data_IF_756339147876
#
_entry.id   IF_756339147876
#
_cell.length_a   1.000
_cell.length_b   1.000
_cell.length_c   1.000
_cell.angle_alpha   90.00
_cell.angle_beta   90.00
_cell.angle_gamma   90.00
#
_symmetry.space_group_name_H-M   'P 1'
#
loop_
_entity.id
_entity.type
_entity.pdbx_description
1 polymer ?
#
# COMPACT_ATOMS: atom_id res chain seq x y z
N UNK A 1 -29.51 5.49 2.65
CA UNK A 1 -28.23 6.06 3.27
C UNK A 1 -27.15 5.11 4.16
N UNK A 2 -28.02 4.60 5.61
CA UNK A 2 -27.29 3.56 5.64
C UNK A 2 -27.12 2.23 5.54
N UNK A 3 -28.28 1.91 4.58
CA UNK A 3 -27.63 0.73 3.38
C UNK A 3 -26.51 1.00 2.35
N UNK A 4 -26.39 1.99 2.24
CA UNK A 4 -25.30 2.18 1.03
C UNK A 4 -24.20 1.84 2.32
N UNK A 5 -23.94 2.72 3.00
CA UNK A 5 -22.61 2.69 3.83
C UNK A 5 -22.06 0.90 4.14
N UNK A 6 -22.89 0.10 4.55
CA UNK A 6 -23.15 -0.80 4.97
C UNK A 6 -22.69 -1.75 3.94
N UNK A 7 -23.23 -1.75 2.93
CA UNK A 7 -23.20 -2.50 1.35
C UNK A 7 -21.70 -1.89 0.82
N UNK A 8 -20.94 -0.73 1.19
CA UNK A 8 -19.74 -0.49 0.60
C UNK A 8 -18.55 -1.13 1.52
N UNK A 9 -18.82 -1.25 2.91
CA UNK A 9 -18.13 -1.32 4.04
C UNK A 9 -17.98 -3.22 4.10
N UNK A 10 -19.40 -3.99 3.87
CA UNK A 10 -19.15 -5.45 3.35
C UNK A 10 -18.31 -5.98 1.83
N UNK A 11 -18.48 -4.90 1.51
CA UNK A 11 -18.48 -5.33 0.02
C UNK A 11 -16.40 -5.20 0.40
N UNK A 12 -16.07 -3.94 0.53
CA UNK A 12 -14.59 -4.30 1.41
C UNK A 12 -14.29 -5.19 2.04
N UNK A 13 -14.79 -5.91 2.93
CA UNK A 13 -14.36 -6.66 3.78
C UNK A 13 -14.37 -8.08 3.06
N UNK A 14 -15.36 -8.33 2.12
CA UNK A 14 -15.64 -10.31 1.12
C UNK A 14 -14.51 -10.00 0.34
N UNK A 15 -14.13 -9.15 -0.66
CA UNK A 15 -13.71 -9.05 -1.53
C UNK A 15 -12.15 -8.66 -1.13
N UNK A 16 -11.68 -8.10 -0.25
CA UNK A 16 -10.21 -8.20 -0.06
C UNK A 16 -9.84 -9.77 0.18
N UNK A 17 -10.64 -10.78 1.13
CA UNK A 17 -10.82 -12.24 0.88
C UNK A 17 -10.18 -13.20 -0.41
N UNK A 18 -10.78 -12.56 -1.45
CA UNK A 18 -10.53 -12.93 -2.86
C UNK A 18 -9.28 -12.22 -3.44
N UNK A 19 -8.31 -11.04 -2.76
CA UNK A 19 -7.72 -10.76 -3.64
C UNK A 19 -6.77 -11.92 -3.18
N UNK A 20 -6.68 -12.47 -2.91
CA UNK A 20 -5.55 -13.57 -2.18
C UNK A 20 -5.89 -14.94 -3.63
N UNK A 21 -6.48 -15.22 -4.24
CA UNK A 21 -6.85 -16.15 -5.01
C UNK A 21 -6.60 -16.27 -6.62
N UNK A 22 -6.51 -15.17 -7.13
CA UNK A 22 -6.24 -14.90 -8.77
C UNK A 22 -5.47 -13.91 -9.23
N UNK A 23 -4.58 -14.64 -9.63
CA UNK A 23 -2.83 -13.69 -9.82
C UNK A 23 -3.31 -13.10 -11.53
N UNK A 24 -4.60 -12.87 -11.55
CA UNK A 24 -4.32 -12.27 -13.17
C UNK A 24 -5.36 -10.61 -13.49
N UNK A 25 -6.16 -10.68 -11.66
CA UNK A 25 -6.94 -9.54 -12.14
C UNK A 25 -6.63 -8.62 -11.08
N UNK A 26 -5.62 -8.29 -10.74
CA UNK A 26 -4.65 -8.35 -9.11
C UNK A 26 -5.23 -6.49 -9.16
N UNK A 27 -4.29 -5.59 -10.39
CA UNK A 27 -5.08 -4.54 -10.29
C UNK A 27 -6.27 -4.27 -10.19
N UNK A 28 -6.93 -4.86 -10.90
CA UNK A 28 -8.76 -3.87 -11.11
C UNK A 28 -9.14 -4.31 -9.20
N UNK A 29 -8.54 -5.23 -8.57
CA UNK A 29 -9.14 -5.03 -7.58
C UNK A 29 -8.50 -4.24 -6.62
N UNK A 30 -7.28 -3.73 -6.72
CA UNK A 30 -6.73 -2.46 -6.15
C UNK A 30 -7.27 -1.60 -6.20
N UNK A 31 -7.99 -0.98 -7.46
CA UNK A 31 -8.57 0.10 -7.49
C UNK A 31 -10.09 0.31 -7.20
N UNK A 32 -10.74 -1.16 -7.32
CA UNK A 32 -12.09 -1.43 -6.41
C UNK A 32 -11.91 -0.68 -4.95
N UNK A 33 -10.58 -1.43 -4.58
CA UNK A 33 -11.04 -1.22 -2.95
C UNK A 33 -10.64 0.09 -2.43
N UNK A 34 -9.31 0.61 -3.25
CA UNK A 34 -9.31 2.28 -3.06
C UNK A 34 -10.14 3.11 -3.27
N UNK A 35 -11.73 2.90 -4.83
CA UNK A 35 -12.45 3.47 -4.33
C UNK A 35 -13.53 3.33 -3.44
N UNK A 36 -13.73 2.10 -2.57
CA UNK A 36 -14.49 1.53 -1.61
C UNK A 36 -14.04 2.38 -0.57
N UNK A 37 -12.84 2.75 -0.14
CA UNK A 37 -12.15 3.18 0.89
C UNK A 37 -12.03 4.60 0.68
N UNK A 38 -11.79 5.28 -0.77
CA UNK A 38 -12.07 6.21 -0.99
C UNK A 38 -13.69 7.01 -0.41
N UNK A 39 -14.86 6.24 -0.45
CA UNK A 39 -16.06 6.61 -0.81
C UNK A 39 -16.39 6.12 0.95
N UNK A 40 -16.29 5.55 1.69
CA UNK A 40 -16.27 6.10 3.18
C UNK A 40 -15.10 7.04 3.89
N UNK A 41 -14.15 7.36 3.44
CA UNK A 41 -13.90 8.24 4.06
C UNK A 41 -14.22 9.69 3.87
N UNK A 42 -15.08 9.86 2.37
CA UNK A 42 -16.02 10.66 2.02
C UNK A 42 -17.45 10.99 3.01
N UNK A 43 -17.65 9.73 3.55
CA UNK A 43 -19.06 9.55 4.17
C UNK A 43 -18.41 9.49 5.42
N UNK A 44 -17.44 9.56 5.82
CA UNK A 44 -17.28 10.09 7.65
C UNK A 44 -16.63 11.14 7.94
N UNK A 45 -15.97 11.38 7.34
CA UNK A 45 -14.92 13.14 7.17
C UNK A 45 -15.37 13.95 7.57
N UNK A 46 -16.87 14.24 7.26
CA UNK A 46 -17.59 14.89 8.25
C UNK A 46 -19.37 14.47 8.61
N UNK A 47 -19.11 13.56 9.01
CA UNK A 47 -20.40 12.97 9.23
C UNK A 47 -20.48 12.12 10.65
N UNK A 48 -20.59 12.48 12.18
CA UNK A 48 -20.44 11.81 12.94
C UNK A 48 -21.75 10.65 12.84
N UNK A 49 -22.66 10.96 12.08
CA UNK A 49 -23.48 9.60 12.20
C UNK A 49 -23.24 8.70 11.58
N UNK A 50 -22.55 8.72 9.99
CA UNK A 50 -22.09 8.08 9.74
C UNK A 50 -20.34 7.15 10.62
N UNK A 51 -19.92 8.18 10.83
CA UNK A 51 -18.84 7.60 12.09
C UNK A 51 -19.38 6.41 12.56
N UNK A 52 -20.73 6.99 13.74
CA UNK A 52 -21.15 5.87 14.53
C UNK A 52 -21.61 4.41 13.99
N UNK A 53 -22.41 4.50 12.72
CA UNK A 53 -22.78 3.65 12.39
C UNK A 53 -21.40 2.61 11.34
N UNK A 54 -20.76 3.44 10.89
CA UNK A 54 -19.19 2.26 10.34
C UNK A 54 -18.62 1.43 11.63
N UNK A 55 -18.61 2.12 12.89
CA UNK A 55 -18.25 1.84 14.07
C UNK A 55 -18.86 0.41 14.68
N UNK A 56 -19.75 0.38 14.84
CA UNK A 56 -21.32 -0.37 15.16
C UNK A 56 -21.35 -1.53 14.33
N UNK A 57 -20.72 -1.61 12.78
CA UNK A 57 -20.73 -2.57 11.69
C UNK A 57 -19.59 -4.02 12.30
N UNK A 58 -20.33 -4.77 11.62
CA UNK A 58 -19.55 -6.18 12.06
C UNK A 58 -19.48 -6.86 10.49
N UNK A 59 -18.36 -7.93 10.44
CA UNK A 59 -18.34 -8.49 9.45
C UNK A 59 -17.67 -9.79 9.84
N UNK A 60 -18.09 -10.70 9.16
CA UNK A 60 -17.86 -12.36 8.76
C UNK A 60 -16.35 -12.27 9.04
N UNK A 61 -15.86 -11.68 8.15
CA UNK A 61 -14.57 -12.02 8.06
C UNK A 61 -13.64 -11.64 8.70
N UNK A 62 -12.77 -12.02 9.31
CA UNK A 62 -11.01 -11.83 9.71
C UNK A 62 -9.92 -11.76 8.44
N UNK A 63 -9.47 -10.71 8.24
CA UNK A 63 -8.26 -10.58 7.54
C UNK A 63 -6.92 -11.47 7.82
N UNK A 64 -7.05 -11.81 8.97
CA UNK A 64 -6.20 -12.67 9.45
C UNK A 64 -5.74 -14.17 8.73
N UNK A 65 -6.08 -14.78 7.68
CA UNK A 65 -5.66 -15.51 7.04
C UNK A 65 -4.40 -16.11 7.18
N UNK A 66 -3.66 -15.39 7.84
CA UNK A 66 -2.22 -15.68 7.75
C UNK A 66 -1.07 -15.30 9.02
N UNK A 67 -2.12 -15.20 10.27
CA UNK A 67 -1.08 -15.21 11.24
C UNK A 67 -1.45 -16.53 12.16
N UNK A 68 -1.43 -17.42 11.41
CA UNK A 68 -1.86 -19.21 12.04
C UNK A 68 -0.33 -19.65 11.44
N UNK A 69 0.84 -19.03 12.63
CA UNK A 69 1.87 -19.62 12.62
C UNK A 69 2.31 -18.88 14.24
N UNK A 70 1.62 -19.53 15.07
CA UNK A 70 2.57 -19.80 16.34
C UNK A 70 1.28 -20.66 17.07
N UNK A 71 1.69 -21.98 17.53
CA UNK A 71 0.76 -22.72 18.11
C UNK A 71 0.61 -22.69 19.61
N UNK A 72 -0.54 -21.96 19.60
CA UNK A 72 -1.07 -21.82 20.95
C UNK A 72 -2.56 -21.75 20.76
N UNK A 73 -3.48 -22.28 21.31
CA UNK A 73 -4.86 -22.46 21.40
C UNK A 73 -5.80 -21.89 21.56
N UNK A 74 -6.47 -21.18 20.50
CA UNK A 74 -7.66 -20.64 20.34
C UNK A 74 -8.51 -21.26 18.65
N UNK A 75 -9.66 -22.02 18.98
CA UNK A 75 -10.58 -21.90 18.29
C UNK A 75 -11.15 -20.69 17.97
N UNK A 76 -11.11 -19.51 16.99
CA UNK A 76 -11.68 -19.04 16.88
C UNK A 76 -12.69 -19.48 15.64
N UNK A 77 -13.30 -20.17 15.82
CA UNK A 77 -14.53 -20.23 14.97
C UNK A 77 -15.80 -19.17 14.30
N UNK A 78 -16.03 -18.68 13.70
CA UNK A 78 -17.26 -18.32 13.83
C UNK A 78 -17.42 -17.09 14.66
N UNK A 79 -16.29 -15.56 14.42
CA UNK A 79 -16.15 -14.99 15.00
C UNK A 79 -16.40 -13.28 13.79
N UNK A 80 -17.79 -12.95 14.10
CA UNK A 80 -17.96 -11.66 13.38
C UNK A 80 -17.04 -10.64 14.02
N UNK A 81 -16.13 -9.65 13.16
CA UNK A 81 -14.67 -8.97 13.69
C UNK A 81 -15.73 -7.79 13.92
N UNK A 82 -15.20 -6.79 14.48
CA UNK A 82 -16.06 -5.81 14.43
C UNK A 82 -15.59 -4.45 13.00
N UNK A 83 -15.82 -3.45 13.01
CA UNK A 83 -15.52 -2.80 11.72
C UNK A 83 -14.25 -1.67 11.89
N UNK A 84 -13.69 -1.16 12.93
CA UNK A 84 -12.22 -1.00 13.46
C UNK A 84 -11.34 -2.31 13.68
N UNK A 85 -11.71 -3.51 14.25
CA UNK A 85 -10.57 -4.77 14.22
C UNK A 85 -10.51 -4.50 12.87
N UNK A 86 -11.58 -5.11 11.66
CA UNK A 86 -11.40 -5.45 10.50
C UNK A 86 -10.84 -4.34 9.64
N UNK A 87 -10.40 -2.89 10.30
CA UNK A 87 -9.72 -2.00 9.35
C UNK A 87 -8.21 -2.30 10.30
N UNK A 88 -8.05 -2.34 11.12
CA UNK A 88 -6.96 -2.06 11.51
C UNK A 88 -5.68 -3.39 10.96
N UNK A 89 -6.72 -4.65 10.68
CA UNK A 89 -6.16 -6.25 10.21
C UNK A 89 -5.80 -5.73 8.48
N UNK A 90 -6.52 -4.89 8.39
CA UNK A 90 -6.54 -4.87 6.41
C UNK A 90 -5.59 -3.65 6.79
N UNK A 91 -5.32 -2.57 7.40
CA UNK A 91 -3.97 -1.64 7.31
C UNK A 91 -2.63 -2.48 7.65
N UNK A 92 -2.39 -3.13 8.73
CA UNK A 92 -1.07 -3.83 9.21
C UNK A 92 -0.70 -5.10 8.05
N UNK A 93 -1.48 -5.68 7.36
CA UNK A 93 -1.79 -6.56 6.21
C UNK A 93 -1.09 -6.25 5.42
N UNK A 94 -1.37 -4.84 4.32
CA UNK A 94 -0.56 -4.26 3.60
C UNK A 94 0.57 -3.51 3.95
N UNK A 95 0.51 -3.19 5.01
CA UNK A 95 1.53 -2.12 5.47
C UNK A 95 2.75 -3.02 5.52
N UNK A 96 2.59 -4.63 6.01
CA UNK A 96 3.50 -5.79 6.08
C UNK A 96 3.78 -5.85 4.76
N UNK A 97 2.80 -6.50 3.94
CA UNK A 97 3.27 -6.94 2.69
C UNK A 97 4.21 -5.68 1.76
N UNK A 98 3.69 -4.40 2.12
CA UNK A 98 4.39 -3.91 1.32
C UNK A 98 6.13 -3.54 2.27
N UNK A 99 6.12 -3.29 3.09
CA UNK A 99 7.59 -3.43 3.62
C UNK A 99 8.37 -4.86 3.01
N UNK A 100 7.82 -6.34 3.08
CA UNK A 100 8.14 -7.12 2.35
C UNK A 100 8.69 -6.74 0.88
N UNK A 101 7.52 -6.72 0.13
CA UNK A 101 7.49 -5.82 -1.22
C UNK A 101 9.30 -4.90 -1.28
N UNK A 102 9.31 -3.84 -0.51
CA UNK A 102 10.31 -2.87 -0.65
C UNK A 102 11.75 -3.57 -0.29
N UNK A 103 11.69 -4.86 0.44
CA UNK A 103 12.68 -5.47 1.19
C UNK A 103 13.12 -6.14 -0.09
N UNK A 104 12.36 -7.13 -0.39
CA UNK A 104 12.99 -7.72 -1.97
C UNK A 104 12.97 -7.05 -2.82
N UNK A 105 12.94 -5.51 -2.99
CA UNK A 105 13.05 -4.80 -4.20
C UNK A 105 14.96 -4.01 -3.93
N UNK A 106 15.25 -3.90 -2.72
CA UNK A 106 16.40 -3.57 -2.18
C UNK A 106 17.42 -4.45 -2.73
N UNK A 107 17.21 -5.92 -1.90
CA UNK A 107 18.13 -6.92 -2.72
C UNK A 107 18.20 -7.50 -3.80
N UNK A 108 17.39 -6.99 -4.70
CA UNK A 108 17.83 -7.04 -6.35
C UNK A 108 18.55 -5.66 -6.91
N UNK A 109 18.47 -4.92 -6.05
CA UNK A 109 19.30 -3.82 -6.72
C UNK A 109 20.78 -3.87 -6.10
N UNK A 110 21.23 -3.96 -4.76
CA UNK A 110 22.28 -4.95 -4.37
C UNK A 110 23.06 -6.00 -5.22
N UNK A 111 22.23 -6.84 -5.02
CA UNK A 111 22.69 -8.26 -6.07
C UNK A 111 23.12 -7.24 -7.41
N UNK A 112 23.00 -6.68 -8.11
CA UNK A 112 23.29 -6.15 -9.20
C UNK A 112 24.95 -5.65 -9.16
N UNK A 113 25.89 -6.50 -9.87
CA UNK A 113 27.25 -6.31 -10.17
C UNK A 113 27.96 -4.77 -10.16
N UNK A 114 28.44 -3.99 -10.44
CA UNK A 114 28.66 -2.44 -10.49
C UNK A 114 29.00 -2.95 -12.02
N UNK A 115 28.46 -2.82 -13.43
CA UNK A 115 29.18 -2.87 -14.35
C UNK A 115 30.46 -2.53 -14.57
N UNK A 116 31.28 -3.37 -14.66
CA UNK A 116 33.01 -2.96 -14.90
C UNK A 116 32.75 -1.49 -16.13
N UNK A 117 33.00 -0.76 -15.15
CA UNK A 117 33.28 0.50 -16.41
C UNK A 117 32.88 0.18 -17.89
N UNK A 118 32.02 0.92 -18.69
CA UNK A 118 31.74 0.32 -20.36
C UNK A 118 32.86 1.65 -20.99
N UNK A 119 33.92 1.15 -21.14
CA UNK A 119 34.55 2.26 -22.57
C UNK A 119 34.59 2.31 -23.79
N UNK A 120 32.84 1.83 -23.60
CA UNK A 120 32.47 2.23 -24.72
C UNK A 120 31.27 3.29 -25.32
N UNK A 121 31.94 4.19 -25.72
CA UNK A 121 31.23 5.55 -26.27
C UNK A 121 31.66 6.74 -25.27
N UNK A 122 31.69 7.86 -25.81
CA UNK A 122 31.96 8.93 -24.69
C UNK A 122 30.90 10.14 -25.87
N UNK A 123 30.12 10.59 -24.85
CA UNK A 123 28.89 11.86 -25.55
C UNK A 123 29.71 13.23 -25.70
N UNK A 124 29.36 13.30 -27.01
CA UNK A 124 29.70 14.80 -27.32
C UNK A 124 28.54 15.68 -28.27
N UNK A 125 28.90 16.86 -27.80
CA UNK A 125 27.82 17.99 -28.13
C UNK A 125 28.35 18.64 -28.93
N UNK A 126 27.52 18.70 -30.49
CA UNK A 126 27.99 19.60 -31.17
C UNK A 126 26.80 20.77 -31.64
N UNK A 127 26.41 21.62 -31.24
CA UNK A 127 25.63 22.59 -31.51
C UNK A 127 24.11 21.97 -31.43
N UNK A 128 23.97 21.28 -30.34
CA UNK A 128 22.44 21.52 -30.09
C UNK A 128 22.00 20.14 -30.67
N UNK A 129 22.51 19.28 -31.22
CA UNK A 129 22.10 17.88 -31.28
C UNK A 129 23.20 16.37 -30.69
N UNK A 130 22.82 15.55 -29.75
CA UNK A 130 23.29 14.74 -29.51
C UNK A 130 23.39 13.34 -30.55
N UNK A 131 24.85 13.20 -30.54
CA UNK A 131 25.05 12.00 -31.55
C UNK A 131 25.81 10.67 -30.78
N UNK A 132 25.26 9.93 -30.54
CA UNK A 132 25.87 9.03 -30.17
C UNK A 132 26.91 7.97 -30.95
N UNK A 133 28.31 7.86 -31.18
CA UNK A 133 28.93 7.21 -31.58
C UNK A 133 29.93 5.56 -31.08
N UNK A 134 29.24 4.67 -31.44
CA UNK A 134 29.84 3.32 -31.62
C UNK A 134 31.37 3.18 -32.38
N UNK A 135 32.02 2.99 -31.46
CA UNK A 135 33.73 2.40 -32.37
C UNK A 135 32.92 0.88 -32.23
N UNK A 136 32.88 0.64 -34.40
CA UNK A 136 32.82 -0.64 -34.47
C UNK A 136 34.02 -1.20 -34.06
N UNK A 137 33.81 -2.80 -33.68
CA UNK A 137 34.69 -3.61 -33.78
C UNK A 137 34.26 -5.12 -33.40
N UNK A 138 33.58 -5.66 -34.20
CA UNK A 138 33.41 -7.19 -34.30
C UNK A 138 32.99 -8.27 -33.06
N UNK A 139 32.09 -9.01 -33.79
CA UNK A 139 31.56 -10.82 -33.43
C UNK A 139 30.83 -10.33 -32.60
N UNK A 140 29.38 -10.87 -32.85
CA UNK A 140 28.04 -11.90 -32.26
C UNK A 140 28.48 -12.95 -31.36
N UNK A 141 28.10 -12.41 -29.96
CA UNK A 141 28.08 -14.35 -29.06
C UNK A 141 26.71 -14.39 -29.17
N UNK A 142 26.84 -15.47 -29.54
CA UNK A 142 25.52 -15.94 -28.64
C UNK A 142 25.32 -16.57 -26.85
N UNK A 143 26.19 -15.85 -26.21
CA UNK A 143 26.27 -15.65 -25.44
C UNK A 143 25.52 -14.39 -24.73
N UNK A 144 25.35 -13.55 -25.08
CA UNK A 144 25.03 -12.30 -24.97
C UNK A 144 23.75 -12.54 -25.13
N UNK A 145 23.09 -12.99 -25.83
CA UNK A 145 21.18 -12.89 -25.85
C UNK A 145 20.89 -13.91 -24.71
N UNK A 146 21.78 -14.50 -23.98
CA UNK A 146 21.34 -15.52 -22.76
C UNK A 146 21.13 -14.26 -21.59
N UNK A 147 22.08 -13.82 -21.84
CA UNK A 147 22.51 -12.67 -20.82
C UNK A 147 21.52 -11.39 -20.29
N UNK A 148 21.09 -11.56 -22.10
CA UNK A 148 20.33 -9.81 -22.34
C UNK A 148 18.95 -10.65 -21.86
N UNK A 149 18.59 -11.85 -21.93
CA UNK A 149 17.42 -12.33 -21.52
C UNK A 149 17.07 -12.72 -20.00
N UNK A 150 17.97 -13.05 -19.55
CA UNK A 150 18.21 -13.46 -18.11
C UNK A 150 18.30 -12.17 -17.21
N UNK A 151 18.80 -10.66 -17.69
CA UNK A 151 18.69 -9.58 -17.17
C UNK A 151 17.19 -8.73 -17.25
N UNK A 152 17.11 -9.00 -18.37
CA UNK A 152 15.51 -8.63 -18.43
C UNK A 152 14.58 -9.47 -18.05
N UNK A 153 14.98 -10.55 -17.51
CA UNK A 153 13.84 -10.84 -16.74
C UNK A 153 13.64 -10.76 -15.09
N UNK A 154 14.96 -10.50 -14.92
CA UNK A 154 15.01 -9.57 -13.85
C UNK A 154 14.77 -8.11 -13.31
N UNK A 155 14.83 -7.69 -14.30
CA UNK A 155 14.33 -6.33 -14.35
C UNK A 155 12.67 -6.07 -14.10
N UNK A 156 12.33 -7.09 -15.36
CA UNK A 156 11.04 -7.07 -15.24
C UNK A 156 9.96 -7.78 -13.84
N UNK A 157 10.86 -8.78 -13.07
CA UNK A 157 10.22 -8.64 -11.47
C UNK A 157 10.57 -8.01 -10.39
N UNK A 158 11.86 -7.09 -10.66
CA UNK A 158 11.90 -5.92 -10.08
C UNK A 158 10.82 -4.83 -10.07
N UNK A 159 10.63 -4.37 -11.41
CA UNK A 159 9.27 -3.79 -12.13
C UNK A 159 8.05 -4.16 -11.26
N UNK A 160 7.73 -5.26 -11.39
CA UNK A 160 6.88 -6.10 -10.84
C UNK A 160 6.52 -5.86 -8.95
N UNK A 161 7.74 -6.28 -8.43
CA UNK A 161 7.53 -5.87 -7.09
C UNK A 161 7.57 -4.20 -6.35
N UNK A 162 8.49 -3.41 -6.96
CA UNK A 162 8.01 -2.11 -7.07
C UNK A 162 6.65 -1.66 -7.08
N UNK A 163 5.84 -2.14 -7.76
CA UNK A 163 4.69 -1.68 -8.54
C UNK A 163 3.52 -2.50 -6.91
N UNK A 164 3.69 -3.41 -6.84
CA UNK A 164 3.02 -3.74 -5.48
C UNK A 164 3.56 -3.30 -4.31
N UNK A 165 4.66 -3.03 -4.21
CA UNK A 165 4.69 -2.09 -3.05
C UNK A 165 4.16 -0.64 -2.80
N UNK A 166 3.74 -0.02 -4.06
CA UNK A 166 3.23 0.95 -4.42
C UNK A 166 1.68 0.53 -4.09
N UNK A 167 1.27 -0.59 -4.70
CA UNK A 167 -0.29 -0.37 -4.66
C UNK A 167 -0.54 -0.93 -2.89
N UNK A 168 0.04 -1.52 -2.13
CA UNK A 168 0.01 -1.95 -0.76
C UNK A 168 0.35 -0.33 0.07
N UNK A 169 1.25 0.06 -0.07
CA UNK A 169 1.20 1.49 0.51
C UNK A 169 0.36 2.46 0.17
N UNK A 170 -0.33 2.83 -1.26
CA UNK A 170 -1.97 3.30 -1.24
C UNK A 170 -2.43 2.93 -0.37
N UNK A 171 -2.93 1.48 -0.29
CA UNK A 171 -3.48 0.86 0.48
C UNK A 171 -4.06 1.12 1.85
N UNK A 172 -3.01 0.59 2.43
CA UNK A 172 -2.62 1.03 3.61
C UNK A 172 -2.30 2.41 4.26
N UNK A 173 -2.15 3.35 3.39
CA UNK A 173 -2.63 4.84 3.48
C UNK A 173 -3.79 5.32 3.71
N UNK A 174 -4.73 4.90 2.28
CA UNK A 174 -5.79 5.12 2.79
C UNK A 174 -7.05 4.54 3.59
N UNK A 175 -6.52 3.39 4.28
CA UNK A 175 -6.89 2.94 5.71
C UNK A 175 -6.71 3.46 7.01
N UNK A 176 -5.28 4.10 7.00
CA UNK A 176 -4.79 4.88 8.08
C UNK A 176 -5.44 5.65 7.99
N UNK A 177 -5.69 7.24 6.78
CA UNK A 177 -6.57 7.80 6.51
C UNK A 177 -7.93 7.72 7.09
N UNK A 178 -8.63 6.68 7.17
CA UNK A 178 -10.14 6.50 7.53
C UNK A 178 -9.68 6.17 8.97
N UNK A 179 -8.97 5.27 9.63
CA UNK A 179 -9.25 4.75 10.78
C UNK A 179 -8.76 6.36 11.42
N UNK A 180 -8.19 7.05 11.19
CA UNK A 180 -7.77 8.79 11.72
C UNK A 180 -8.85 9.26 11.57
N UNK A 181 -9.60 9.46 10.60
CA UNK A 181 -11.39 10.22 10.29
C UNK A 181 -12.12 9.84 11.91
N UNK A 182 -11.86 8.16 11.92
CA UNK A 182 -13.05 7.87 12.64
C UNK A 182 -12.16 8.16 13.98
N UNK A 183 -11.28 7.75 14.80
CA UNK A 183 -10.29 8.68 15.75
C UNK A 183 -10.62 10.20 16.15
N UNK A 184 -10.35 11.02 15.33
CA UNK A 184 -10.33 12.27 15.65
C UNK A 184 -11.74 12.74 16.41
N UNK A 185 -12.52 12.15 16.40
CA UNK A 185 -13.90 12.43 17.09
C UNK A 185 -14.08 11.78 18.15
N UNK A 186 -13.80 10.72 18.42
CA UNK A 186 -14.03 9.76 20.10
C UNK A 186 -12.62 9.51 20.31
N UNK A 187 -12.81 9.16 21.74
CA UNK A 187 -11.92 9.01 22.04
C UNK A 187 -11.91 7.18 22.93
N UNK A 188 -13.06 7.10 22.19
CA UNK A 188 -13.36 5.17 22.46
C UNK A 188 -12.90 4.54 21.25
N UNK A 189 -12.87 5.08 19.94
CA UNK A 189 -12.25 4.56 19.06
C UNK A 189 -10.38 4.55 18.78
N UNK A 190 -9.99 5.75 19.49
CA UNK A 190 -8.67 5.73 20.11
C UNK A 190 -7.97 4.69 20.97
N UNK A 191 -9.13 4.20 21.59
CA UNK A 191 -8.56 3.48 22.65
C UNK A 191 -8.33 2.28 21.69
N UNK A 192 -9.91 1.56 21.41
CA UNK A 192 -10.00 0.38 20.54
C UNK A 192 -8.88 0.23 19.38
N UNK A 193 -8.22 1.02 18.73
CA UNK A 193 -7.43 0.97 17.79
C UNK A 193 -5.69 1.13 18.23
N UNK A 194 -5.50 1.57 19.26
CA UNK A 194 -4.80 1.51 20.04
C UNK A 194 -4.25 -0.09 20.86
N UNK A 195 -5.15 -0.69 20.77
CA UNK A 195 -5.51 -2.56 21.57
C UNK A 195 -5.31 -3.51 20.43
N UNK A 196 -5.86 -2.96 19.74
CA UNK A 196 -5.63 -3.48 18.13
C UNK A 196 -3.84 -3.57 17.48
N UNK A 197 -3.35 -1.83 17.51
CA UNK A 197 -1.89 -2.12 17.22
C UNK A 197 -0.98 -2.97 17.82
N UNK A 198 0.14 -3.13 17.32
CA UNK A 198 1.42 -3.46 17.78
C UNK A 198 1.54 -3.00 18.69
N UNK A 199 1.78 -3.05 19.78
CA UNK A 199 2.66 -2.37 21.03
C UNK A 199 1.37 -1.14 21.57
N UNK A 200 0.83 -0.90 20.84
CA UNK A 200 -0.85 0.34 21.05
C UNK A 200 -0.21 1.56 20.69
N UNK A 201 1.25 1.76 19.03
CA UNK A 201 1.91 2.62 18.51
C UNK A 201 1.32 3.01 17.16
N UNK A 202 0.79 4.27 17.31
CA UNK A 202 0.40 5.03 16.45
C UNK A 202 1.33 4.98 15.22
N UNK A 203 2.52 5.51 15.12
CA UNK A 203 3.89 5.73 14.77
C UNK A 203 3.85 5.14 13.25
N UNK A 204 3.30 4.09 13.00
CA UNK A 204 3.42 3.05 12.05
C UNK A 204 2.14 3.59 10.98
N UNK A 205 1.08 4.20 11.76
CA UNK A 205 0.58 4.65 10.72
C UNK A 205 0.71 6.11 10.10
N UNK A 206 1.63 6.76 11.18
CA UNK A 206 1.36 8.10 10.90
C UNK A 206 3.03 8.24 9.76
N UNK A 207 3.87 7.51 9.82
CA UNK A 207 4.42 7.46 9.22
C UNK A 207 4.28 6.54 7.69
N UNK A 208 3.33 6.09 7.69
CA UNK A 208 2.47 5.83 6.90
C UNK A 208 1.80 7.13 6.19
N UNK A 209 0.66 7.66 6.20
CA UNK A 209 0.53 8.55 6.04
C UNK A 209 1.44 10.00 5.80
N UNK A 210 2.23 10.17 6.23
CA UNK A 210 3.47 10.75 5.64
C UNK A 210 4.18 10.80 4.45
N UNK A 211 4.54 9.10 4.25
CA UNK A 211 4.77 8.70 3.32
C UNK A 211 4.02 9.33 2.23
N UNK A 212 2.50 8.83 2.46
CA UNK A 212 1.46 8.90 1.67
C UNK A 212 1.55 10.68 0.91
N UNK A 213 1.16 11.25 1.71
CA UNK A 213 0.97 12.87 1.69
C UNK A 213 2.43 13.04 0.94
N UNK A 214 3.84 13.19 0.66
CA UNK A 214 4.79 13.60 0.09
C UNK A 214 4.19 12.79 -1.31
N UNK A 215 3.93 11.59 -1.64
CA UNK A 215 4.04 10.88 -3.05
C UNK A 215 2.44 12.04 -3.07
N UNK A 216 1.70 11.86 -2.88
CA UNK A 216 0.38 12.59 -3.23
C UNK A 216 0.79 14.39 -3.88
N UNK A 217 1.94 15.16 -3.33
CA UNK A 217 2.71 16.04 -3.25
C UNK A 217 3.14 15.99 -5.03
N UNK A 218 3.92 14.71 -4.91
CA UNK A 218 4.95 14.39 -6.07
C UNK A 218 4.25 14.29 -7.51
N UNK A 219 3.17 13.36 -7.41
CA UNK A 219 2.11 13.39 -8.63
C UNK A 219 1.26 14.24 -8.64
N UNK A 220 1.13 15.67 -8.00
CA UNK A 220 0.32 16.42 -8.26
C UNK A 220 -1.24 15.96 -7.88
N UNK A 221 -1.65 15.03 -7.73
CA UNK A 221 -2.98 14.12 -7.56
C UNK A 221 -3.93 14.38 -6.25
N UNK A 222 -3.26 15.43 -5.45
CA UNK A 222 -4.32 16.06 -4.88
C UNK A 222 -4.23 17.66 -4.68
N UNK A 223 -5.75 17.98 -4.91
CA UNK A 223 -6.07 19.56 -4.32
C UNK A 223 -5.37 20.05 -3.00
N UNK A 224 -5.23 21.36 -2.92
CA UNK A 224 -4.62 21.85 -1.80
C UNK A 224 -5.73 21.99 -0.26
N UNK A 225 -6.92 21.06 -0.43
CA UNK A 225 -7.77 21.16 0.74
C UNK A 225 -7.60 19.50 0.77
N UNK A 226 -7.55 18.87 -0.01
CA UNK A 226 -7.07 16.96 0.50
C UNK A 226 -6.09 16.81 1.45
N UNK A 227 -4.34 17.69 0.94
CA UNK A 227 -3.72 18.02 1.34
C UNK A 227 -3.71 18.24 3.33
N UNK A 228 -4.54 19.23 3.42
CA UNK A 228 -4.79 19.81 4.77
C UNK A 228 -5.42 18.64 5.29
N UNK A 229 -6.19 18.10 4.77
CA UNK A 229 -7.10 17.03 5.39
C UNK A 229 -6.35 15.99 6.32
N UNK A 230 -5.63 15.23 5.00
CA UNK A 230 -4.10 14.11 5.65
C UNK A 230 -3.53 14.83 6.50
N UNK A 231 -2.93 15.96 6.40
CA UNK A 231 -2.13 16.76 7.54
C UNK A 231 -2.67 16.59 9.13
N UNK A 232 -4.06 17.43 8.78
CA UNK A 232 -4.56 17.32 10.28
C UNK A 232 -5.25 15.76 11.01
N UNK A 233 -5.04 14.69 10.20
CA UNK A 233 -5.13 13.49 10.61
C UNK A 233 -3.72 13.20 11.14
N UNK A 234 -3.13 13.37 10.56
CA UNK A 234 -1.53 12.67 10.77
C UNK A 234 -1.18 13.71 12.15
N UNK A 235 -1.52 15.39 12.49
CA UNK A 235 -1.04 15.71 13.32
C UNK A 235 -1.67 15.65 14.96
N UNK A 236 -3.05 14.63 14.47
CA UNK A 236 -3.49 14.15 15.61
C UNK A 236 -3.34 13.19 15.96
N UNK A 237 -2.95 11.83 15.06
CA UNK A 237 -2.65 10.59 15.72
C UNK A 237 -1.34 10.92 16.22
N UNK A 238 -0.74 12.03 15.81
CA UNK A 238 1.20 11.93 16.44
C UNK A 238 0.46 12.34 18.38
N UNK A 239 -0.20 13.01 18.19
CA UNK A 239 -0.70 13.13 19.70
C UNK A 239 -1.48 11.58 20.28
N UNK A 240 -2.06 10.46 19.65
CA UNK A 240 -2.36 9.83 20.13
C UNK A 240 -1.72 9.10 21.24
#
# INVERSE_FOLDING_TARGET
>A
MMSGLEGIFRWLCTHESAVHVLLDDRTDCVIYLLQGLGLLINLVEHSARNRHCLVDMETPCSFDSFCAVDGNDSLRMDGQVGAIEALVQLFLQRERAARLAETETDDFIKDTPVPPQDQSGQWQETAGSLEWIQSENSAKNENEKKEEEDEEIDLNKALQHAGKHMEDCIVASYTALLLGCLCQESPVNVTTVRELLPEGDFSIMTEMLHKFLNFMNLTCAVGTTGQKSISRVIEYLDHC
#
